data_IF_713401951591
#
_entry.id   IF_713401951591
#
_cell.length_a   1.000
_cell.length_b   1.000
_cell.length_c   1.000
_cell.angle_alpha   90.00
_cell.angle_beta   90.00
_cell.angle_gamma   90.00
#
_symmetry.space_group_name_H-M   'P 1'
#
loop_
_entity.id
_entity.type
_entity.pdbx_description
1 polymer ?
#
# COMPACT_ATOMS: atom_id res chain seq x y z
N UNK A 1 -6.27 18.34 11.72
CA UNK A 1 -6.82 17.14 12.12
C UNK A 1 -8.01 17.34 12.13
N UNK A 2 -8.52 16.17 11.52
CA UNK A 2 -9.73 15.30 11.54
C UNK A 2 -9.29 14.24 11.06
N UNK A 3 -10.67 13.44 11.61
CA UNK A 3 -10.80 12.02 12.06
C UNK A 3 -11.12 11.29 10.47
N UNK A 4 -10.73 10.07 10.41
CA UNK A 4 -10.41 9.50 9.36
C UNK A 4 -10.74 8.28 9.43
N UNK A 5 -12.32 8.50 9.77
CA UNK A 5 -13.32 7.22 9.79
C UNK A 5 -13.97 6.72 8.50
N UNK A 6 -13.31 5.94 7.61
CA UNK A 6 -13.85 4.93 6.35
C UNK A 6 -14.31 3.78 7.93
N UNK A 7 -15.60 3.08 7.54
CA UNK A 7 -15.49 1.86 8.45
C UNK A 7 -14.70 1.00 8.30
N UNK A 8 -13.72 1.14 8.85
CA UNK A 8 -12.73 -0.01 8.91
C UNK A 8 -12.45 -0.36 10.39
N UNK A 9 -12.19 -2.26 10.12
CA UNK A 9 -12.09 -2.67 11.83
C UNK A 9 -11.39 -1.69 12.51
N UNK A 10 -11.43 -2.13 13.97
CA UNK A 10 -10.21 -1.58 15.01
C UNK A 10 -8.83 -2.13 14.81
N UNK A 11 -8.75 -3.01 13.71
CA UNK A 11 -7.62 -4.02 13.83
C UNK A 11 -6.73 -3.21 12.81
N UNK A 12 -7.04 -2.38 11.97
CA UNK A 12 -6.51 -1.58 10.62
C UNK A 12 -5.93 -0.26 11.54
N UNK A 13 -6.74 0.25 12.21
CA UNK A 13 -5.91 1.44 13.28
C UNK A 13 -4.38 1.75 13.00
N UNK A 14 -3.78 0.43 12.46
CA UNK A 14 -1.72 0.66 12.94
C UNK A 14 -1.80 0.80 10.92
N UNK A 15 -2.59 -0.01 10.24
CA UNK A 15 -2.43 0.59 9.16
C UNK A 15 -2.58 1.85 8.95
N UNK A 16 -3.61 2.60 8.98
CA UNK A 16 -3.99 3.91 8.59
C UNK A 16 -3.17 4.61 9.40
N UNK A 17 -2.47 4.72 10.42
CA UNK A 17 -0.94 5.74 10.99
C UNK A 17 0.28 5.29 10.34
N UNK A 18 0.57 4.29 9.80
CA UNK A 18 1.46 4.46 8.64
C UNK A 18 0.79 4.81 7.07
N UNK A 19 -0.03 4.56 6.54
CA UNK A 19 -0.59 5.35 5.34
C UNK A 19 -0.52 7.22 5.77
N UNK A 20 -0.79 7.52 6.55
CA UNK A 20 -0.69 9.15 7.02
C UNK A 20 0.51 9.39 7.56
N UNK A 21 1.57 8.63 8.11
CA UNK A 21 3.25 9.10 8.30
C UNK A 21 3.57 9.06 6.30
N UNK A 22 3.54 8.06 5.36
CA UNK A 22 4.22 7.71 4.56
C UNK A 22 3.33 9.30 3.50
N UNK A 23 1.92 9.40 3.82
CA UNK A 23 1.61 10.43 3.08
C UNK A 23 1.93 11.60 3.22
N UNK A 24 2.48 12.13 4.97
CA UNK A 24 3.49 13.05 5.01
C UNK A 24 4.56 13.19 4.12
N UNK A 25 5.12 12.06 4.45
CA UNK A 25 6.70 12.12 4.12
C UNK A 25 6.46 12.42 2.53
N UNK A 26 5.78 11.96 1.99
CA UNK A 26 5.33 12.23 0.23
C UNK A 26 5.15 13.59 0.39
N UNK A 27 4.00 14.55 0.79
CA UNK A 27 3.46 15.51 0.82
C UNK A 27 4.75 16.56 1.03
N UNK A 28 6.37 16.33 2.09
CA UNK A 28 7.25 17.14 2.26
C UNK A 28 8.08 17.05 1.17
N UNK A 29 8.46 15.79 0.53
CA UNK A 29 9.20 15.40 -0.65
C UNK A 29 8.46 16.13 -1.69
N UNK A 30 7.38 16.28 -2.06
CA UNK A 30 6.71 17.20 -3.26
C UNK A 30 7.00 18.44 -3.14
N UNK A 31 7.13 19.03 -1.69
CA UNK A 31 6.98 20.64 -1.36
C UNK A 31 8.39 20.75 -1.87
N UNK A 32 9.66 19.79 -1.48
CA UNK A 32 11.01 19.71 -1.60
C UNK A 32 11.32 20.24 -2.77
N UNK A 33 10.35 19.32 -4.11
CA UNK A 33 11.26 18.65 -5.32
C UNK A 33 10.25 19.24 -6.40
N UNK A 34 9.06 19.36 -6.17
CA UNK A 34 8.01 20.51 -7.02
C UNK A 34 7.75 21.73 -6.59
N UNK A 35 7.29 22.54 -5.29
CA UNK A 35 7.38 23.19 -4.58
C UNK A 35 5.81 22.97 -4.14
N UNK A 36 5.53 24.24 -3.48
CA UNK A 36 4.12 24.07 -2.68
C UNK A 36 3.03 24.36 -3.57
N UNK A 37 2.76 24.52 -4.48
CA UNK A 37 2.19 25.42 -5.54
C UNK A 37 1.10 23.18 -5.46
N UNK A 38 2.03 22.66 -6.09
CA UNK A 38 2.11 21.43 -6.67
C UNK A 38 1.33 20.22 -5.63
N UNK A 39 2.14 20.88 -4.15
CA UNK A 39 1.63 19.68 -3.30
C UNK A 39 -0.21 20.15 -3.05
N UNK A 40 -0.11 21.51 -3.22
CA UNK A 40 -1.96 22.23 -2.46
C UNK A 40 -2.44 21.54 -3.88
N UNK A 41 -2.32 21.73 -4.99
CA UNK A 41 -3.13 20.81 -6.22
C UNK A 41 -3.21 19.31 -5.33
N UNK A 42 -2.54 18.61 -5.45
CA UNK A 42 -2.70 17.45 -4.78
C UNK A 42 -3.55 17.02 -3.78
N UNK A 43 -3.54 17.83 -2.65
CA UNK A 43 -4.24 17.94 -1.26
C UNK A 43 -5.37 18.15 -1.95
N UNK A 44 -5.93 19.29 -2.68
CA UNK A 44 -6.78 19.83 -3.00
C UNK A 44 -7.70 18.46 -3.65
N UNK A 45 -6.92 17.84 -4.83
CA UNK A 45 -7.50 16.57 -5.28
C UNK A 45 -7.83 16.03 -4.91
N UNK A 46 -7.23 15.49 -3.94
CA UNK A 46 -7.96 14.10 -2.64
C UNK A 46 -8.62 14.60 -2.02
N UNK A 47 -8.78 15.93 -1.43
CA UNK A 47 -9.76 16.18 -0.22
C UNK A 47 -11.58 16.11 -1.45
N UNK A 48 -11.09 16.85 -2.30
CA UNK A 48 -12.66 16.84 -3.33
C UNK A 48 -12.47 15.16 -3.36
N UNK A 49 -11.99 14.10 -3.60
CA UNK A 49 -12.06 13.35 -4.24
C UNK A 49 -12.49 11.64 -3.00
N UNK A 50 -11.88 12.35 -1.70
CA UNK A 50 -12.54 11.55 0.02
C UNK A 50 -14.16 12.34 -0.14
N UNK A 51 -14.25 13.14 -0.12
CA UNK A 51 -15.47 14.23 -0.12
C UNK A 51 -16.74 13.45 -0.85
N UNK A 52 -16.42 13.29 -2.31
CA UNK A 52 -17.09 12.94 -3.17
C UNK A 52 -17.29 11.56 -2.70
N UNK A 53 -16.41 10.53 -2.62
CA UNK A 53 -16.59 9.05 -1.98
C UNK A 53 -17.40 9.14 -0.54
N UNK A 54 -18.07 10.37 0.25
CA UNK A 54 -18.49 10.35 1.40
C UNK A 54 -20.23 11.10 0.88
N UNK A 55 -20.17 11.34 -0.47
CA UNK A 55 -21.92 11.74 -0.85
C UNK A 55 -21.64 13.20 -1.28
N UNK A 56 -20.93 13.83 -1.10
CA UNK A 56 -20.48 15.24 -1.34
C UNK A 56 -20.67 15.48 -3.07
N UNK A 57 -22.09 15.94 -3.13
CA UNK A 57 -21.91 16.35 -4.86
C UNK A 57 -21.70 17.26 -5.43
N UNK A 58 -21.51 18.02 -4.25
CA UNK A 58 -20.39 19.87 -4.96
C UNK A 58 -19.23 19.50 -5.42
N UNK A 59 -18.31 18.06 -4.07
CA UNK A 59 -16.96 17.66 -4.39
C UNK A 59 -16.58 17.30 -5.82
N UNK A 60 -17.60 16.15 -6.19
CA UNK A 60 -17.68 15.50 -7.60
C UNK A 60 -17.64 17.37 -8.78
N UNK A 61 -18.16 17.80 -8.67
CA UNK A 61 -18.14 18.73 -9.81
C UNK A 61 -16.69 19.90 -9.27
N UNK A 62 -16.48 19.98 -8.34
CA UNK A 62 -15.39 20.98 -8.11
C UNK A 62 -13.64 19.73 -8.23
N UNK A 63 -13.71 18.51 -8.13
CA UNK A 63 -13.01 17.67 -8.73
C UNK A 63 -12.97 17.33 -10.44
N UNK A 64 -14.05 17.31 -10.92
CA UNK A 64 -14.03 17.42 -12.17
C UNK A 64 -13.59 18.47 -13.32
N UNK A 65 -14.05 19.61 -12.51
CA UNK A 65 -13.31 21.13 -13.00
C UNK A 65 -12.11 21.15 -12.71
N UNK A 66 -11.74 21.12 -11.42
CA UNK A 66 -9.70 21.43 -11.34
C UNK A 66 -9.05 19.79 -12.31
N UNK A 67 -9.26 18.82 -12.18
CA UNK A 67 -8.86 17.93 -13.29
C UNK A 67 -8.83 18.52 -14.56
N UNK A 68 -10.52 18.73 -15.18
CA UNK A 68 -10.08 19.60 -16.38
C UNK A 68 -9.33 20.72 -17.01
N UNK A 69 -8.68 21.74 -15.78
CA UNK A 69 -8.10 23.01 -15.65
C UNK A 69 -7.03 22.90 -15.90
N UNK A 70 -6.44 21.34 -15.51
CA UNK A 70 -4.74 21.22 -15.05
C UNK A 70 -3.99 21.30 -16.39
N UNK A 71 -3.05 21.93 -16.78
CA UNK A 71 -2.42 22.27 -18.24
C UNK A 71 -2.01 20.79 -18.22
N UNK A 72 -1.58 20.85 -19.69
CA UNK A 72 -0.59 19.55 -19.94
C UNK A 72 0.27 19.46 -19.28
N UNK A 73 1.51 20.22 -18.85
CA UNK A 73 2.57 19.93 -18.56
C UNK A 73 2.71 19.82 -17.14
N UNK A 74 1.07 20.16 -15.87
CA UNK A 74 1.50 19.59 -15.09
C UNK A 74 0.43 18.09 -14.58
N UNK A 75 -0.05 17.85 -15.49
CA UNK A 75 -0.64 16.54 -15.35
C UNK A 75 0.47 15.36 -15.29
N UNK A 76 1.84 15.69 -15.46
CA UNK A 76 2.67 14.46 -15.67
C UNK A 76 2.82 14.66 -13.94
N UNK A 77 3.55 15.68 -13.80
CA UNK A 77 3.32 15.81 -11.96
C UNK A 77 2.29 15.64 -10.93
N UNK A 78 1.40 15.55 -10.98
CA UNK A 78 -0.03 15.35 -10.90
C UNK A 78 -0.23 13.96 -11.02
N UNK A 79 0.20 13.11 -11.90
CA UNK A 79 0.02 11.55 -12.07
C UNK A 79 1.25 11.41 -11.17
N UNK A 80 2.46 11.34 -11.24
CA UNK A 80 3.78 11.05 -10.42
C UNK A 80 2.95 10.71 -8.69
N UNK A 81 2.81 11.91 -8.81
CA UNK A 81 2.13 12.33 -7.48
C UNK A 81 1.17 11.08 -6.66
N UNK A 82 0.09 10.69 -7.74
CA UNK A 82 -0.99 10.34 -7.15
C UNK A 82 -0.33 8.96 -7.06
N UNK A 83 0.25 8.08 -8.58
CA UNK A 83 0.92 7.24 -8.96
C UNK A 83 2.43 6.54 -7.16
N UNK A 84 3.30 7.73 -6.61
CA UNK A 84 4.10 7.49 -6.09
C UNK A 84 2.95 7.20 -4.44
N UNK A 85 1.73 8.00 -3.90
CA UNK A 85 0.83 7.99 -3.26
C UNK A 85 0.44 6.18 -3.14
N UNK A 86 0.13 5.64 -4.12
CA UNK A 86 -0.93 4.70 -4.54
C UNK A 86 0.51 3.58 -3.84
N UNK A 87 1.20 3.50 -4.94
CA UNK A 87 2.46 2.36 -4.18
C UNK A 87 2.84 2.49 -2.71
N UNK A 88 3.36 3.72 -2.62
CA UNK A 88 3.53 3.97 -0.26
C UNK A 88 2.21 3.13 0.04
N UNK A 89 0.75 3.78 -0.47
CA UNK A 89 -0.49 2.85 0.19
C UNK A 89 -0.17 0.99 0.12
N UNK A 90 -0.20 0.47 -0.90
CA UNK A 90 0.07 -0.83 -1.17
C UNK A 90 1.10 -1.34 -0.36
N UNK A 91 2.59 -0.46 -0.87
CA UNK A 91 3.68 -1.05 0.01
C UNK A 91 2.93 -1.03 1.43
N UNK A 92 2.64 -0.28 2.62
CA UNK A 92 1.60 -0.55 3.93
C UNK A 92 0.92 -1.26 4.18
N UNK A 93 -0.09 -1.48 3.26
CA UNK A 93 -0.54 -2.89 2.98
C UNK A 93 -0.40 -3.87 2.83
N UNK A 94 0.61 -4.19 2.12
CA UNK A 94 1.55 -5.51 2.16
C UNK A 94 2.65 -6.09 3.23
N UNK A 95 3.05 -4.45 3.68
CA UNK A 95 3.59 -4.99 5.18
C UNK A 95 2.66 -5.55 6.20
N UNK A 96 1.91 -4.61 6.45
CA UNK A 96 0.37 -4.69 7.27
C UNK A 96 0.11 -6.27 7.43
N UNK A 97 -0.19 -6.00 5.95
CA UNK A 97 -0.32 -7.91 5.70
C UNK A 97 0.12 -9.25 6.57
N UNK A 98 1.83 -8.68 5.98
CA UNK A 98 3.00 -10.00 7.07
C UNK A 98 2.77 -10.03 8.35
N UNK A 99 2.84 -8.48 9.02
CA UNK A 99 2.81 -8.39 10.56
C UNK A 99 1.38 -9.22 11.15
N UNK A 100 0.15 -8.84 10.03
CA UNK A 100 -1.34 -9.85 11.10
C UNK A 100 -0.53 -11.30 10.50
N UNK A 101 -0.21 -12.11 9.57
CA UNK A 101 -0.08 -12.92 9.64
C UNK A 101 1.13 -13.81 10.38
N UNK A 102 1.95 -12.87 10.98
CA UNK A 102 2.76 -13.15 11.60
C UNK A 102 2.08 -13.27 13.37
N UNK A 103 1.48 -12.18 13.66
CA UNK A 103 0.67 -12.58 14.20
C UNK A 103 -0.38 -13.63 15.02
N UNK A 104 -0.78 -14.05 13.95
CA UNK A 104 -1.39 -15.38 13.98
C UNK A 104 -0.19 -17.24 14.28
N UNK A 105 0.54 -16.89 13.72
CA UNK A 105 1.80 -17.44 14.39
C UNK A 105 2.28 -17.83 15.48
N UNK A 106 1.82 -16.82 16.22
CA UNK A 106 2.54 -16.74 17.53
C UNK A 106 1.70 -17.56 18.40
N UNK A 107 2.88 -18.39 19.60
CA UNK A 107 1.79 -19.37 20.45
C UNK A 107 0.81 -18.56 21.48
N UNK A 108 -0.59 -19.68 21.21
CA UNK A 108 -1.53 -19.15 21.93
C UNK A 108 -2.79 -18.42 20.97
N UNK A 109 -2.49 -17.92 19.50
CA UNK A 109 -3.14 -17.04 18.65
C UNK A 109 -4.06 -17.70 18.02
N UNK A 110 -5.26 -17.31 18.24
CA UNK A 110 -6.45 -18.02 16.99
C UNK A 110 -5.83 -18.07 15.94
N UNK A 111 -6.00 -18.90 15.45
CA UNK A 111 -5.53 -18.95 13.55
C UNK A 111 -6.26 -18.11 13.04
N UNK A 112 -5.96 -17.58 11.97
CA UNK A 112 -6.19 -16.83 11.12
C UNK A 112 -7.52 -17.47 10.50
N UNK A 113 -8.54 -16.19 10.05
CA UNK A 113 -9.65 -17.31 9.41
C UNK A 113 -9.81 -17.70 8.06
N UNK A 114 -10.14 -18.46 7.59
CA UNK A 114 -9.83 -19.06 6.75
C UNK A 114 -8.35 -19.82 6.10
N UNK A 115 -7.65 -19.91 7.16
CA UNK A 115 -6.21 -20.36 6.95
C UNK A 115 -7.09 -21.70 7.23
N UNK A 116 -5.78 -22.75 6.58
CA UNK A 116 -5.24 -24.05 6.67
C UNK A 116 -5.91 -25.27 8.19
N UNK A 117 -4.75 -23.72 8.95
CA UNK A 117 -5.40 -24.54 10.77
C UNK A 117 -6.76 -24.65 10.96
N UNK A 118 -7.20 -23.54 10.63
CA UNK A 118 -9.07 -22.97 11.05
C UNK A 118 -9.33 -23.76 10.16
N UNK A 119 -9.73 -24.55 9.20
CA UNK A 119 -9.65 -25.28 8.46
C UNK A 119 -10.12 -26.71 9.04
N UNK A 120 -9.00 -26.84 9.75
CA UNK A 120 -8.83 -28.50 9.57
C UNK A 120 -9.16 -28.79 11.27
N UNK A 121 -9.30 -27.31 12.07
CA UNK A 121 -10.31 -27.57 13.70
C UNK A 121 -11.39 -27.40 13.37
N UNK A 122 -12.20 -26.86 12.21
CA UNK A 122 -13.45 -26.45 12.11
C UNK A 122 -13.92 -27.96 11.47
N UNK A 123 -13.19 -28.58 10.37
CA UNK A 123 -13.44 -30.17 9.93
C UNK A 123 -13.69 -31.19 10.90
N UNK A 124 -12.55 -31.15 11.71
CA UNK A 124 -12.80 -31.69 13.06
C UNK A 124 -13.88 -31.63 14.13
N UNK A 125 -14.42 -30.42 14.20
CA UNK A 125 -15.17 -30.08 15.22
C UNK A 125 -16.24 -30.17 15.24
N UNK A 126 -16.61 -30.69 13.48
CA UNK A 126 -17.71 -30.51 12.80
C UNK A 126 -17.78 -32.49 12.89
N UNK A 127 -16.80 -33.38 13.21
CA UNK A 127 -17.23 -34.64 13.44
C UNK A 127 -16.05 -35.11 12.39
N UNK A 128 -15.40 -34.67 11.22
CA UNK A 128 -15.19 -35.35 9.80
C UNK A 128 -13.71 -36.19 10.45
N UNK A 129 -14.15 -37.50 9.40
CA UNK A 129 -12.84 -38.11 9.98
C UNK A 129 -11.57 -38.12 9.30
N UNK A 130 -10.43 -38.06 10.19
CA UNK A 130 -9.42 -38.17 9.37
C UNK A 130 -8.70 -38.38 7.80
N UNK A 131 -9.18 -39.67 7.41
CA UNK A 131 -8.85 -40.51 6.20
C UNK A 131 -9.81 -39.75 5.37
N UNK A 132 -10.89 -39.53 5.79
CA UNK A 132 -12.12 -38.22 4.47
C UNK A 132 -11.16 -37.24 4.21
N UNK A 133 -10.64 -36.48 5.20
CA UNK A 133 -10.10 -35.62 5.00
C UNK A 133 -8.61 -35.29 4.14
N UNK A 134 -7.97 -36.54 4.56
CA UNK A 134 -6.51 -36.92 3.98
C UNK A 134 -7.19 -37.34 2.38
N UNK A 135 -8.43 -38.01 2.17
CA UNK A 135 -8.31 -38.41 0.94
C UNK A 135 -8.90 -36.86 0.01
N UNK A 136 -9.85 -35.77 0.23
CA UNK A 136 -9.79 -34.69 0.19
C UNK A 136 -8.71 -34.11 -0.36
N UNK A 137 -7.74 -33.77 0.77
CA UNK A 137 -6.88 -33.13 0.57
C UNK A 137 -5.44 -33.52 -0.59
N UNK A 138 -5.74 -34.84 -0.61
CA UNK A 138 -4.89 -35.26 -1.90
C UNK A 138 -5.77 -35.44 -2.92
N UNK A 139 -6.54 -35.04 -3.69
CA UNK A 139 -7.81 -34.65 -4.18
C UNK A 139 -7.38 -33.45 -5.25
N UNK A 140 -6.91 -32.34 -4.55
CA UNK A 140 -7.08 -31.39 -4.60
C UNK A 140 -6.08 -30.58 -5.26
N UNK A 141 -6.82 -30.15 -6.83
CA UNK A 141 -5.68 -29.68 -7.76
C UNK A 141 -5.26 -28.10 -8.19
N UNK A 142 -4.47 -27.11 -7.33
CA UNK A 142 -4.61 -25.94 -7.70
C UNK A 142 -3.39 -25.53 -8.75
N UNK A 143 -4.11 -24.54 -10.11
CA UNK A 143 -3.00 -24.72 -11.16
C UNK A 143 -2.67 -23.21 -11.30
N UNK A 144 -2.39 -22.56 -10.57
CA UNK A 144 -2.04 -21.11 -10.93
C UNK A 144 -1.73 -20.51 -12.34
N UNK A 145 -2.46 -20.14 -13.26
CA UNK A 145 -2.12 -19.44 -14.65
C UNK A 145 -1.98 -18.16 -14.49
N UNK A 146 -0.65 -17.74 -15.24
CA UNK A 146 0.04 -16.44 -15.00
C UNK A 146 -0.34 -16.01 -16.58
N UNK A 147 -1.00 -14.78 -16.64
CA UNK A 147 -1.19 -14.16 -17.39
C UNK A 147 -0.49 -13.04 -17.77
N UNK A 148 -0.03 -12.31 -18.81
CA UNK A 148 0.50 -10.79 -18.64
C UNK A 148 -0.77 -10.12 -18.92
N UNK A 149 -0.48 -9.24 -17.94
CA UNK A 149 -0.81 -8.23 -17.66
C UNK A 149 -0.85 -7.22 -18.35
N UNK A 150 -1.44 -6.43 -19.42
CA UNK A 150 -1.09 -5.34 -20.23
C UNK A 150 -0.83 -4.32 -20.09
N UNK A 151 -0.98 -4.07 -18.88
CA UNK A 151 -0.79 -2.35 -18.21
C UNK A 151 0.48 -2.67 -17.70
N UNK A 152 0.91 -3.19 -16.84
CA UNK A 152 1.90 -3.14 -15.82
C UNK A 152 3.13 -3.53 -16.30
N UNK A 153 3.91 -2.88 -17.14
CA UNK A 153 5.56 -3.41 -16.97
C UNK A 153 5.95 -2.51 -16.13
N UNK A 154 6.07 -2.82 -14.94
CA UNK A 154 6.82 -2.38 -13.84
C UNK A 154 8.46 -2.76 -14.34
N UNK A 155 9.36 -1.05 -14.24
CA UNK A 155 10.75 -1.34 -14.43
C UNK A 155 11.12 -2.28 -12.91
N UNK A 156 12.53 -3.61 -13.40
CA UNK A 156 12.74 -4.06 -12.00
C UNK A 156 13.38 -3.22 -10.90
N UNK A 157 13.72 -2.08 -11.54
CA UNK A 157 14.65 -1.18 -10.69
C UNK A 157 13.31 -0.21 -9.50
N UNK A 158 12.07 -0.23 -10.10
CA UNK A 158 10.95 0.20 -8.93
C UNK A 158 11.21 -0.50 -8.03
N UNK A 159 10.35 -2.03 -8.55
CA UNK A 159 10.34 -3.37 -7.39
C UNK A 159 11.15 -3.25 -6.35
N UNK A 160 12.62 -3.13 -6.96
CA UNK A 160 14.06 -3.42 -6.00
C UNK A 160 13.58 -2.23 -5.34
N UNK A 161 13.28 -0.47 -5.14
CA UNK A 161 13.04 0.51 -4.38
C UNK A 161 12.03 0.37 -3.62
N UNK A 162 10.66 -0.91 -4.25
CA UNK A 162 9.83 -0.53 -3.25
C UNK A 162 10.01 -1.81 -2.22
N UNK A 163 10.64 -2.58 -2.58
CA UNK A 163 11.58 -3.40 -1.54
C UNK A 163 12.32 -2.88 -0.49
N UNK A 164 12.93 -1.64 -0.90
CA UNK A 164 14.08 -0.88 -0.18
C UNK A 164 12.95 -0.23 1.16
N UNK A 165 11.97 0.13 0.31
CA UNK A 165 11.26 1.43 1.75
C UNK A 165 10.28 0.30 2.26
N UNK A 166 9.91 -1.07 1.68
CA UNK A 166 9.11 -1.84 3.07
C UNK A 166 10.14 -2.25 4.47
N UNK A 167 11.42 -2.86 3.38
CA UNK A 167 12.37 -2.50 4.75
C UNK A 167 12.87 -1.69 5.53
N UNK A 168 12.90 -1.01 5.34
CA UNK A 168 12.92 0.24 5.77
C UNK A 168 11.91 0.61 6.94
N UNK A 169 10.88 0.42 6.49
CA UNK A 169 9.68 0.36 7.42
C UNK A 169 9.28 -0.72 8.24
N UNK A 170 10.06 -2.13 7.84
CA UNK A 170 9.13 -3.10 8.54
C UNK A 170 10.63 -3.05 9.60
N UNK A 171 12.02 -2.76 8.97
CA UNK A 171 13.39 -2.47 10.76
C UNK A 171 13.11 -1.21 11.15
N UNK A 172 12.34 0.01 10.54
CA UNK A 172 11.68 0.77 12.03
C UNK A 172 11.00 0.12 12.86
N UNK A 173 9.67 -0.68 12.46
CA UNK A 173 8.82 -0.58 12.92
C UNK A 173 8.81 -1.90 13.94
N UNK A 174 9.58 -2.89 13.60
CA UNK A 174 9.96 -3.86 14.13
C UNK A 174 10.88 -3.49 15.70
N UNK A 175 11.27 -2.65 15.97
CA UNK A 175 11.71 -2.02 16.69
C UNK A 175 10.86 -1.84 18.34
N UNK A 176 10.97 -2.65 19.08
CA UNK A 176 10.42 -1.72 20.68
C UNK A 176 11.15 -0.96 21.36
N UNK A 177 10.13 0.14 21.40
CA UNK A 177 10.45 1.01 22.10
C UNK A 177 11.75 1.52 21.38
N UNK A 178 12.40 2.35 20.40
CA UNK A 178 13.02 2.61 19.48
C UNK A 178 13.21 4.03 20.49
N UNK A 179 14.81 4.49 20.89
CA UNK A 179 15.15 5.94 21.31
C UNK A 179 14.63 7.12 20.14
N UNK A 180 14.29 8.30 20.60
CA UNK A 180 14.49 9.38 19.40
C UNK A 180 15.24 9.63 18.53
N UNK A 181 16.55 9.38 19.02
CA UNK A 181 17.77 9.12 17.57
C UNK A 181 17.26 8.08 16.28
N UNK A 182 17.16 6.79 17.29
CA UNK A 182 16.94 5.83 16.11
C UNK A 182 15.21 6.17 15.16
N UNK A 183 14.15 6.83 16.29
CA UNK A 183 12.64 7.28 15.52
C UNK A 183 13.69 8.23 13.83
N UNK A 184 14.39 9.05 14.76
CA UNK A 184 15.00 10.16 13.28
C UNK A 184 15.30 9.46 12.06
N UNK A 185 16.52 8.83 12.76
CA UNK A 185 17.44 7.54 11.75
C UNK A 185 16.15 6.64 10.93
N UNK A 186 15.45 6.30 11.03
CA UNK A 186 14.22 5.58 10.57
C UNK A 186 13.64 6.52 9.51
N UNK A 187 13.45 7.90 9.72
CA UNK A 187 12.27 8.42 9.21
C UNK A 187 13.40 8.81 8.39
N UNK A 188 14.40 9.35 8.44
CA UNK A 188 15.34 10.12 7.65
C UNK A 188 15.79 9.14 6.46
N UNK A 189 15.62 7.65 6.76
CA UNK A 189 15.86 6.49 5.69
C UNK A 189 14.73 6.05 4.88
N UNK A 190 13.60 6.63 5.48
CA UNK A 190 12.40 6.22 5.26
C UNK A 190 11.97 7.93 3.88
N UNK A 191 12.48 8.78 4.24
CA UNK A 191 12.65 10.12 3.38
C UNK A 191 13.54 10.38 2.77
N UNK A 192 14.28 9.39 2.49
CA UNK A 192 15.69 9.21 1.39
C UNK A 192 15.14 8.29 0.31
N UNK A 193 14.47 6.50 0.87
CA UNK A 193 13.85 6.06 0.09
C UNK A 193 12.71 6.71 -0.80
N UNK A 194 12.02 7.52 -0.42
CA UNK A 194 10.73 8.02 -1.18
C UNK A 194 11.27 9.14 -1.85
N UNK A 195 12.30 10.02 -1.42
CA UNK A 195 12.42 11.05 -2.38
C UNK A 195 13.61 10.29 -4.08
N UNK A 196 14.22 8.79 -3.58
CA UNK A 196 15.13 8.06 -4.46
C UNK A 196 13.82 7.69 -5.63
N UNK A 197 12.67 7.17 -5.11
CA UNK A 197 11.57 6.58 -5.46
C UNK A 197 10.98 7.75 -6.51
N UNK A 198 11.30 8.63 -6.21
CA UNK A 198 10.29 10.32 -7.00
C UNK A 198 11.04 10.54 -8.19
N UNK A 199 12.69 10.92 -8.06
CA UNK A 199 13.46 11.06 -8.32
C UNK A 199 13.57 10.12 -9.61
N UNK A 200 13.50 8.74 -9.56
CA UNK A 200 13.48 7.68 -10.65
C UNK A 200 12.09 8.10 -11.50
N UNK A 201 12.23 8.02 -12.65
CA UNK A 201 11.47 8.05 -13.61
C UNK A 201 10.41 6.47 -13.56
N UNK A 202 9.46 6.17 -13.24
CA UNK A 202 8.51 5.26 -13.32
C UNK A 202 8.03 4.78 -14.78
N UNK A 203 8.25 5.32 -15.57
CA UNK A 203 7.38 5.27 -16.88
C UNK A 203 8.26 4.92 -17.77
N UNK A 204 8.20 3.64 -18.66
CA UNK A 204 9.41 3.40 -19.63
C UNK A 204 8.47 4.31 -20.61
N UNK A 205 9.00 4.81 -21.70
CA UNK A 205 8.76 5.40 -22.91
C UNK A 205 8.45 4.92 -24.17
N UNK A 206 8.60 3.61 -23.63
CA UNK A 206 8.52 2.66 -24.68
C UNK A 206 8.17 1.31 -24.16
N UNK A 207 6.81 0.27 -24.75
CA UNK A 207 5.92 -1.00 -24.55
C UNK A 207 7.12 -1.96 -24.57
N UNK A 208 7.76 -3.06 -24.01
CA UNK A 208 8.02 -3.68 -24.22
C UNK A 208 7.51 -4.40 -25.05
N UNK A 209 8.91 -5.23 -25.96
CA UNK A 209 8.24 -6.51 -26.73
C UNK A 209 8.47 -7.76 -26.12
N UNK A 210 7.53 -8.66 -26.43
CA UNK A 210 7.39 -10.07 -25.94
C UNK A 210 8.06 -10.71 -25.42
N UNK A 211 9.57 -10.08 -25.66
CA UNK A 211 11.06 -11.16 -25.76
C UNK A 211 11.94 -10.37 -24.22
N UNK A 212 11.31 -8.99 -23.79
CA UNK A 212 12.29 -8.83 -22.58
C UNK A 212 12.06 -8.80 -21.16
#
# INVERSE_FOLDING_TARGET
MTDSTLPFQEKDQPLRDEVRILGAILGEVIQEQEGIGLFDEVEAIRADAIARRKGNEAAERRLIERISSVSSAERASLVEAFSAYFSLVNQAERIHRIRRRREYHRPGAVPQRGSIEEVFRDLRDRGAKPDDVRRLVQSIRIEPVFTAHPTEVIRPEILVKEQRIARALIDGLERHDPTPSEELSIRDRIVTEVTTAWQTDGTRRQVPEVRD
#
